data_IF_253601911395
#
_entry.id   IF_253601911395
#
_cell.length_a   1.000
_cell.length_b   1.000
_cell.length_c   1.000
_cell.angle_alpha   90.00
_cell.angle_beta   90.00
_cell.angle_gamma   90.00
#
_symmetry.space_group_name_H-M   'P 1'
#
loop_
_entity.id
_entity.type
_entity.pdbx_description
1 polymer ?
#
# COMPACT_ATOMS: atom_id res chain seq x y z
N UNK A 1 -51.45 3.72 -2.87
CA UNK A 1 -50.98 2.27 -3.57
C UNK A 1 -49.85 2.51 -2.66
N UNK A 2 -49.73 1.95 -1.65
CA UNK A 2 -48.29 2.15 -0.96
C UNK A 2 -47.35 1.49 -1.09
N UNK A 3 -46.25 1.56 -1.75
CA UNK A 3 -45.60 0.62 -2.17
C UNK A 3 -44.12 0.50 -0.88
N UNK A 4 -43.82 -1.17 -1.14
CA UNK A 4 -43.45 -1.71 0.47
C UNK A 4 -41.82 -0.84 0.66
N UNK A 5 -42.08 -1.17 2.10
CA UNK A 5 -40.58 -0.68 2.79
C UNK A 5 -38.98 -1.48 1.92
N UNK A 6 -38.36 -0.67 1.63
CA UNK A 6 -36.91 -0.96 0.70
C UNK A 6 -36.12 -1.05 2.36
N UNK A 7 -35.98 -2.25 2.82
CA UNK A 7 -35.00 -2.33 3.97
C UNK A 7 -33.65 -2.09 3.30
N UNK A 8 -33.08 -2.30 4.32
CA UNK A 8 -31.37 -1.89 3.69
C UNK A 8 -31.14 -3.17 2.78
N UNK A 9 -30.81 -3.37 1.20
CA UNK A 9 -30.10 -4.31 1.05
C UNK A 9 -28.87 -4.90 1.73
N UNK A 10 -29.21 -6.38 1.90
CA UNK A 10 -28.07 -7.23 2.29
C UNK A 10 -27.46 -7.13 1.48
N UNK A 11 -25.54 -7.55 1.64
CA UNK A 11 -24.54 -7.57 1.08
C UNK A 11 -24.61 -8.76 0.16
N UNK A 12 -24.13 -8.44 -1.27
CA UNK A 12 -23.80 -9.96 -1.90
C UNK A 12 -23.10 -11.12 -1.88
N UNK A 13 -23.21 -11.86 -1.70
CA UNK A 13 -21.54 -13.34 -1.26
C UNK A 13 -20.37 -12.96 -1.84
N UNK A 14 -20.43 -11.80 -3.16
CA UNK A 14 -19.57 -11.50 -3.92
C UNK A 14 -18.85 -10.03 -3.33
N UNK A 15 -19.64 -9.10 -2.74
CA UNK A 15 -19.35 -7.81 -2.17
C UNK A 15 -18.81 -8.13 -0.62
N UNK A 16 -19.15 -9.41 0.45
CA UNK A 16 -18.23 -9.68 1.66
C UNK A 16 -17.04 -10.69 1.19
N UNK A 17 -16.69 -10.97 0.74
CA UNK A 17 -15.55 -11.53 0.12
C UNK A 17 -14.07 -10.39 -0.52
N UNK A 18 -15.13 -9.39 -1.17
CA UNK A 18 -13.98 -8.53 -2.38
C UNK A 18 -13.09 -8.16 -0.98
N UNK A 19 -12.62 -7.48 -0.07
CA UNK A 19 -11.70 -7.03 0.92
C UNK A 19 -10.86 -8.57 1.12
N UNK A 20 -11.35 -9.44 1.34
CA UNK A 20 -10.35 -10.63 1.25
C UNK A 20 -9.74 -11.05 0.01
N UNK A 21 -10.42 -11.02 -1.16
CA UNK A 21 -9.48 -10.89 -2.50
C UNK A 21 -8.52 -9.55 -2.45
N UNK A 22 -9.05 -8.53 -2.64
CA UNK A 22 -7.94 -7.19 -2.39
C UNK A 22 -6.79 -7.37 -1.42
N UNK A 23 -6.93 -7.89 -0.29
CA UNK A 23 -5.82 -8.48 0.74
C UNK A 23 -4.72 -9.25 -0.11
N UNK A 24 -5.07 -10.57 -0.47
CA UNK A 24 -4.84 -11.53 -1.40
C UNK A 24 -3.79 -10.88 -2.32
N UNK A 25 -4.98 -10.53 -3.29
CA UNK A 25 -4.01 -9.65 -4.35
C UNK A 25 -3.07 -8.95 -3.82
N UNK A 26 -2.78 -8.09 -3.16
CA UNK A 26 -2.26 -7.12 -2.67
C UNK A 26 -0.89 -7.58 -1.70
N UNK A 27 -1.06 -9.02 -1.28
CA UNK A 27 -0.04 -10.01 -0.87
C UNK A 27 0.51 -10.53 -1.68
N UNK A 28 0.22 -11.20 -3.15
CA UNK A 28 0.93 -11.51 -4.32
C UNK A 28 1.84 -10.01 -4.89
N UNK A 29 1.04 -9.47 -5.03
CA UNK A 29 1.57 -8.27 -5.56
C UNK A 29 2.85 -7.99 -4.45
N UNK A 30 3.18 -7.57 -3.21
CA UNK A 30 3.96 -7.68 -2.35
C UNK A 30 5.33 -8.79 -2.71
N UNK A 31 4.99 -10.10 -2.82
CA UNK A 31 5.87 -11.58 -2.98
C UNK A 31 6.23 -10.54 -4.49
N UNK A 32 5.88 -10.56 -5.38
CA UNK A 32 6.48 -10.44 -6.84
C UNK A 32 7.31 -8.92 -6.73
N UNK A 33 6.98 -8.05 -6.23
CA UNK A 33 7.69 -6.51 -5.78
C UNK A 33 9.09 -6.90 -5.06
N UNK A 34 8.99 -7.87 -4.13
CA UNK A 34 9.71 -8.06 -3.19
C UNK A 34 10.91 -9.42 -3.64
N UNK A 35 10.32 -10.27 -4.39
CA UNK A 35 11.33 -11.43 -4.80
C UNK A 35 12.06 -10.75 -6.26
N UNK A 36 11.25 -10.22 -6.96
CA UNK A 36 11.79 -9.58 -8.44
C UNK A 36 13.18 -8.85 -7.83
N UNK A 37 12.76 -7.73 -6.95
CA UNK A 37 13.93 -6.92 -6.48
C UNK A 37 15.18 -7.54 -6.23
N UNK A 38 14.94 -8.39 -4.77
CA UNK A 38 15.80 -9.54 -4.47
C UNK A 38 16.60 -10.42 -5.27
N UNK A 39 16.05 -10.91 -6.57
CA UNK A 39 16.99 -11.58 -7.55
C UNK A 39 16.98 -10.14 -9.27
N UNK A 40 17.56 -9.25 -8.86
CA UNK A 40 17.73 -8.20 -9.58
C UNK A 40 17.30 -7.82 -11.18
N UNK A 41 15.61 -8.48 -11.13
CA UNK A 41 14.83 -8.12 -11.96
C UNK A 41 13.57 -7.34 -11.50
N UNK A 42 13.69 -6.08 -10.79
CA UNK A 42 12.77 -5.17 -9.73
C UNK A 42 11.53 -4.51 -11.24
N UNK A 43 11.59 -4.48 -12.58
CA UNK A 43 10.38 -4.30 -13.52
C UNK A 43 9.47 -5.29 -13.39
N UNK A 44 9.51 -6.92 -13.13
CA UNK A 44 8.82 -7.81 -12.70
C UNK A 44 7.58 -7.73 -11.76
N UNK A 45 8.18 -7.26 -10.77
CA UNK A 45 6.89 -6.50 -9.45
C UNK A 45 6.41 -5.37 -10.20
N UNK A 46 7.17 -4.36 -10.91
CA UNK A 46 6.47 -3.02 -11.43
C UNK A 46 5.34 -3.10 -12.54
N UNK A 47 5.77 -4.53 -13.57
CA UNK A 47 4.85 -4.57 -14.02
C UNK A 47 3.72 -5.35 -13.48
N UNK A 48 3.61 -6.65 -12.77
CA UNK A 48 3.11 -6.89 -11.53
C UNK A 48 1.69 -5.58 -11.04
N UNK A 49 2.59 -5.20 -10.83
CA UNK A 49 1.77 -3.83 -9.92
C UNK A 49 0.80 -3.03 -10.61
N UNK A 50 0.98 -2.94 -11.98
CA UNK A 50 0.64 -2.02 -12.80
C UNK A 50 -0.65 -2.59 -13.31
N UNK A 51 -0.65 -3.67 -13.65
CA UNK A 51 -1.31 -4.71 -14.46
C UNK A 51 -2.92 -5.07 -12.86
N UNK A 52 -2.02 -4.79 -11.76
CA UNK A 52 -3.01 -4.91 -10.95
C UNK A 52 -3.75 -4.02 -10.23
N UNK A 53 -2.36 -2.57 -10.56
CA UNK A 53 -3.85 -1.59 -10.47
C UNK A 53 -4.66 -1.02 -11.30
N UNK A 54 -4.15 -1.75 -12.53
CA UNK A 54 -5.32 -1.23 -13.95
C UNK A 54 -6.20 -2.09 -14.01
N UNK A 55 -6.31 -2.88 -13.09
CA UNK A 55 -7.31 -4.01 -13.55
C UNK A 55 -8.74 -3.21 -11.98
N UNK A 56 -7.69 -3.09 -11.11
CA UNK A 56 -8.23 -1.96 -10.15
C UNK A 56 -9.45 -0.93 -10.35
N UNK A 57 -8.62 -0.05 -11.54
CA UNK A 57 -9.23 1.29 -11.97
C UNK A 57 -10.12 0.92 -12.72
N UNK A 58 -10.13 -0.34 -13.83
CA UNK A 58 -10.77 -0.76 -14.72
C UNK A 58 -12.53 -1.06 -14.14
N UNK A 59 -12.09 -1.64 -12.63
CA UNK A 59 -13.49 -2.66 -11.88
C UNK A 59 -13.84 -1.27 -10.97
N UNK A 60 -13.45 -0.53 -10.53
CA UNK A 60 -14.53 0.29 -9.63
C UNK A 60 -15.48 1.36 -10.67
N UNK A 61 -16.74 1.80 -9.78
CA UNK A 61 -17.44 2.48 -10.06
C UNK A 61 -16.89 4.13 -10.71
N UNK A 62 -15.69 4.54 -9.87
CA UNK A 62 -15.80 5.88 -10.06
C UNK A 62 -14.23 5.86 -10.25
N UNK A 63 -13.40 5.59 -11.65
CA UNK A 63 -11.63 5.75 -11.82
C UNK A 63 -11.19 7.18 -11.22
N UNK A 64 -11.65 7.77 -11.39
CA UNK A 64 -11.12 9.18 -11.39
C UNK A 64 -10.49 9.55 -9.93
N UNK A 65 -11.30 9.13 -8.99
CA UNK A 65 -11.29 9.51 -7.68
C UNK A 65 -10.25 8.29 -7.41
N UNK A 66 -10.25 6.91 -7.33
CA UNK A 66 -9.22 6.26 -7.03
C UNK A 66 -8.03 6.55 -7.54
N UNK A 67 -7.54 6.81 -8.80
CA UNK A 67 -6.65 7.62 -9.36
C UNK A 67 -5.78 8.33 -9.09
N UNK A 68 -6.59 9.61 -8.21
CA UNK A 68 -6.40 10.96 -7.42
C UNK A 68 -5.45 10.23 -6.40
N UNK A 69 -6.35 9.24 -5.79
CA UNK A 69 -5.75 8.36 -4.36
C UNK A 69 -4.03 7.75 -4.92
N UNK A 70 -4.26 6.95 -5.69
CA UNK A 70 -3.21 6.15 -6.08
C UNK A 70 -1.93 7.89 -6.21
N UNK A 71 -2.29 8.37 -6.79
CA UNK A 71 -1.31 9.42 -7.46
C UNK A 71 -0.61 9.80 -6.22
N UNK A 72 -1.67 10.48 -5.29
CA UNK A 72 -1.69 11.00 -3.71
C UNK A 72 -0.51 9.99 -2.68
N UNK A 73 -0.71 8.88 -3.24
CA UNK A 73 -0.40 8.23 -1.96
C UNK A 73 1.23 7.48 -2.58
N UNK A 74 1.29 7.43 -3.52
CA UNK A 74 2.26 7.62 -4.25
C UNK A 74 3.25 8.49 -3.99
N UNK A 75 3.18 9.60 -4.57
CA UNK A 75 3.94 10.73 -3.97
C UNK A 75 4.00 10.86 -2.42
N UNK A 76 3.52 10.70 -1.83
CA UNK A 76 3.64 10.83 -0.26
C UNK A 76 4.63 9.56 0.07
N UNK A 77 4.66 8.32 -0.64
CA UNK A 77 5.36 7.05 -0.53
C UNK A 77 7.19 7.83 -0.92
N UNK A 78 7.37 8.52 -1.65
CA UNK A 78 8.37 8.45 -2.76
C UNK A 78 8.88 9.43 -1.92
N UNK A 79 8.45 10.76 -0.80
CA UNK A 79 9.05 11.29 -0.01
C UNK A 79 9.33 9.96 1.24
N UNK A 80 8.80 9.54 1.54
CA UNK A 80 9.05 9.04 2.53
C UNK A 80 9.62 7.72 2.58
N UNK A 81 9.99 6.71 1.84
CA UNK A 81 10.32 6.34 1.19
C UNK A 81 12.09 6.71 0.93
N UNK A 82 11.72 8.01 0.37
CA UNK A 82 13.42 8.20 0.07
C UNK A 82 14.28 8.65 1.48
N UNK A 83 13.04 8.99 2.37
CA UNK A 83 13.97 9.37 3.63
C UNK A 83 14.64 8.68 4.26
N UNK A 84 14.34 7.19 4.53
CA UNK A 84 15.33 6.47 5.26
C UNK A 84 16.63 5.96 4.53
N UNK A 85 16.35 6.43 3.10
CA UNK A 85 17.35 6.03 2.07
C UNK A 85 18.33 7.42 2.22
N UNK A 86 18.01 8.44 1.81
CA UNK A 86 19.08 9.66 1.89
C UNK A 86 19.83 9.80 3.14
N UNK A 87 19.16 8.90 4.27
CA UNK A 87 19.60 9.11 6.44
C UNK A 87 20.68 7.87 6.19
N UNK A 88 20.52 7.20 5.23
CA UNK A 88 21.72 6.27 4.92
C UNK A 88 21.01 4.71 5.97
N UNK A 89 19.90 5.08 6.64
CA UNK A 89 19.35 3.82 7.05
C UNK A 89 19.45 2.49 6.98
N UNK A 90 18.15 2.67 5.46
CA UNK A 90 17.96 1.86 4.47
C UNK A 90 19.04 1.27 3.58
N UNK A 91 19.00 0.97 2.49
CA UNK A 91 20.01 0.32 1.40
C UNK A 91 19.19 -0.43 0.43
N UNK A 92 19.10 -0.12 -0.41
CA UNK A 92 18.31 -1.09 -1.55
C UNK A 92 19.46 -1.64 -2.48
N UNK A 93 19.32 -2.56 -2.73
CA UNK A 93 20.62 -3.24 -3.56
C UNK A 93 20.44 -3.09 -4.80
N UNK A 94 18.88 -2.91 -5.32
CA UNK A 94 18.58 -3.52 -6.71
C UNK A 94 16.98 -1.80 -6.92
N UNK A 95 17.25 -1.51 -8.07
CA UNK A 95 16.01 -1.14 -8.62
C UNK A 95 15.50 0.78 -8.29
N UNK A 96 16.91 1.28 -7.96
CA UNK A 96 17.31 2.79 -7.22
C UNK A 96 18.21 3.34 -8.63
N UNK A 97 17.58 4.49 -9.10
CA UNK A 97 17.74 5.42 -10.16
C UNK A 97 18.78 6.50 -9.84
N UNK A 98 18.07 6.85 -8.18
CA UNK A 98 18.90 8.36 -7.94
C UNK A 98 19.43 7.92 -6.63
N UNK A 99 20.61 7.77 -6.23
CA UNK A 99 21.49 7.61 -4.75
C UNK A 99 20.36 7.40 -3.60
N UNK A 100 20.12 8.81 -3.69
CA UNK A 100 19.30 9.16 -2.27
C UNK A 100 17.67 9.13 -2.67
N UNK A 101 17.08 8.38 -3.05
CA UNK A 101 15.58 8.13 -3.62
C UNK A 101 15.18 6.71 -3.59
N UNK A 102 13.99 6.80 -2.89
CA UNK A 102 13.40 5.17 -3.16
C UNK A 102 13.59 4.39 -4.19
N UNK A 103 13.47 3.14 -4.41
CA UNK A 103 13.70 2.38 -5.50
C UNK A 103 12.36 2.94 -6.02
N UNK A 104 12.09 2.25 -7.76
CA UNK A 104 11.58 2.89 -8.38
C UNK A 104 10.12 1.22 -7.95
N UNK A 105 10.66 0.01 -7.54
CA UNK A 105 9.59 -0.92 -7.64
C UNK A 105 8.71 -0.65 -5.68
N UNK A 106 9.90 0.07 -4.86
CA UNK A 106 9.03 0.95 -4.16
C UNK A 106 7.67 1.67 -4.41
N UNK A 107 7.91 2.55 -5.31
CA UNK A 107 6.57 3.26 -5.68
C UNK A 107 5.65 2.38 -5.85
N UNK A 108 6.00 1.24 -6.68
CA UNK A 108 4.68 0.62 -7.23
C UNK A 108 3.94 -0.05 -6.38
N UNK A 109 4.70 -1.01 -4.84
CA UNK A 109 3.96 -1.40 -4.06
C UNK A 109 3.40 -0.21 -3.17
N UNK A 110 3.85 0.98 -3.58
CA UNK A 110 2.77 2.29 -2.36
C UNK A 110 1.36 2.25 -3.82
N UNK A 111 1.75 2.36 -4.74
CA UNK A 111 0.31 2.15 -5.79
C UNK A 111 -0.14 1.02 -5.37
N UNK A 112 0.29 -0.07 -5.45
CA UNK A 112 -0.71 -1.57 -5.10
C UNK A 112 -1.41 -1.39 -3.78
N UNK A 113 -0.43 -0.74 -2.55
CA UNK A 113 -1.17 -0.84 -1.41
C UNK A 113 -2.35 0.71 -1.31
N UNK A 114 -2.19 2.07 -1.95
CA UNK A 114 -3.36 2.98 -2.11
C UNK A 114 -4.50 2.00 -2.94
N UNK A 115 -4.52 0.87 -3.64
CA UNK A 115 -5.82 0.39 -4.80
C UNK A 115 -6.57 -0.65 -3.51
N UNK A 116 -5.46 -0.71 -2.39
CA UNK A 116 -6.49 -1.16 -1.33
C UNK A 116 -7.22 -0.57 -0.04
N UNK A 117 -6.92 0.91 -0.16
CA UNK A 117 -7.47 1.42 0.73
C UNK A 117 -9.25 1.41 1.06
N UNK A 118 -9.39 1.68 0.20
CA UNK A 118 -11.07 1.91 -0.40
C UNK A 118 -11.96 0.33 -0.66
N UNK A 119 -11.16 -0.78 -0.44
CA UNK A 119 -11.41 -2.06 -0.26
C UNK A 119 -11.37 -2.73 1.11
N UNK A 120 -9.80 -3.39 0.72
CA UNK A 120 -9.37 -4.36 1.80
C UNK A 120 -9.27 -3.22 3.39
N UNK A 121 -9.27 -2.22 3.23
CA UNK A 121 -8.93 -1.35 4.55
C UNK A 121 -9.92 -0.40 4.54
N UNK A 122 -10.95 -0.27 3.84
CA UNK A 122 -11.94 0.58 4.38
C UNK A 122 -12.57 0.62 5.59
N UNK A 123 -12.89 -0.42 6.50
CA UNK A 123 -13.41 -0.75 8.08
C UNK A 123 -12.07 -0.25 8.36
N UNK A 124 -11.16 0.51 8.18
CA UNK A 124 -9.92 0.89 9.05
C UNK A 124 -9.86 2.53 9.04
N UNK A 125 -10.80 3.17 8.14
CA UNK A 125 -11.94 4.41 8.44
C UNK A 125 -12.80 4.38 9.77
N UNK A 126 -13.06 4.93 10.33
CA UNK A 126 -13.60 4.41 11.53
C UNK A 126 -12.72 4.10 12.64
N UNK A 127 -12.02 3.44 12.69
CA UNK A 127 -10.81 2.77 13.07
C UNK A 127 -9.69 3.56 13.61
N UNK A 128 -9.22 5.19 13.61
CA UNK A 128 -7.99 5.65 13.13
C UNK A 128 -6.93 5.02 14.12
N UNK A 129 -7.36 4.83 15.64
CA UNK A 129 -6.15 4.17 16.49
C UNK A 129 -5.57 3.02 15.97
N UNK A 130 -6.98 2.19 15.84
CA UNK A 130 -5.83 0.54 14.84
C UNK A 130 -5.42 1.05 13.63
N UNK A 131 -5.44 1.82 12.70
CA UNK A 131 -4.87 1.98 11.78
C UNK A 131 -3.49 2.77 12.15
N UNK A 132 -3.36 3.05 13.50
CA UNK A 132 -1.98 3.73 13.92
C UNK A 132 -1.26 3.17 14.07
N UNK A 133 -1.98 1.91 15.17
CA UNK A 133 -0.83 0.61 16.06
C UNK A 133 -0.56 -0.26 14.91
N UNK A 134 -1.62 -0.66 13.71
CA UNK A 134 -1.45 -1.74 12.57
C UNK A 134 0.31 -0.99 11.84
N UNK A 135 -0.20 0.51 11.77
CA UNK A 135 1.30 0.89 10.80
C UNK A 135 2.54 0.92 11.59
N UNK A 136 2.37 0.96 12.76
CA UNK A 136 3.67 1.24 14.10
C UNK A 136 4.17 -0.63 13.78
N UNK A 137 3.60 -1.51 13.63
CA UNK A 137 3.89 -2.90 13.87
C UNK A 137 4.35 -3.30 12.38
N UNK A 138 3.67 -3.15 11.45
CA UNK A 138 3.19 -4.29 10.53
C UNK A 138 4.32 -3.42 9.44
N UNK A 139 4.45 -1.87 9.35
CA UNK A 139 5.36 -1.08 8.69
C UNK A 139 6.77 -2.21 8.70
N UNK A 140 7.23 -1.83 9.77
CA UNK A 140 8.31 -2.14 10.58
C UNK A 140 8.71 -3.71 10.03
N UNK A 141 7.78 -4.63 10.42
CA UNK A 141 7.54 -6.00 10.37
C UNK A 141 7.80 -6.25 8.41
N UNK A 142 7.34 -5.69 7.61
CA UNK A 142 6.87 -5.68 6.32
C UNK A 142 8.75 -5.71 5.80
N UNK A 143 9.28 -4.19 6.15
CA UNK A 143 10.37 -4.24 5.91
C UNK A 143 11.54 -5.42 6.53
N UNK A 144 11.53 -6.03 7.76
CA UNK A 144 12.78 -7.03 7.95
C UNK A 144 11.75 -8.26 6.85
N UNK A 145 10.78 -8.41 6.43
CA UNK A 145 10.54 -9.01 5.81
C UNK A 145 11.14 -9.26 4.23
N UNK A 146 10.63 -8.36 3.65
CA UNK A 146 11.80 -7.53 2.43
C UNK A 146 13.41 -7.92 2.78
N UNK A 147 13.88 -7.74 4.31
CA UNK A 147 14.68 -7.79 4.26
C UNK A 147 15.80 -9.12 4.44
N UNK A 148 14.63 -9.98 5.01
CA UNK A 148 15.09 -11.31 5.08
C UNK A 148 14.67 -11.84 3.47
N UNK A 149 14.41 -11.44 2.83
CA UNK A 149 14.50 -11.85 1.56
C UNK A 149 15.15 -11.27 0.35
N UNK A 150 15.73 -10.04 1.00
CA UNK A 150 17.24 -9.52 0.68
C UNK A 150 16.71 -8.79 -0.14
N UNK A 151 16.05 -8.33 -0.29
CA UNK A 151 14.77 -6.60 -0.96
C UNK A 151 15.59 -5.84 -0.40
N UNK A 152 16.14 -5.27 0.27
CA UNK A 152 16.04 -4.12 1.55
C UNK A 152 17.46 -4.48 2.64
N UNK A 153 18.18 -3.95 2.86
CA UNK A 153 18.95 -3.74 3.45
C UNK A 153 19.43 -2.51 4.82
N UNK A 154 19.24 -2.89 6.00
CA UNK A 154 19.03 -1.83 7.02
C UNK A 154 20.75 -2.13 7.59
N UNK A 155 20.73 -0.91 7.46
CA UNK A 155 22.43 -0.33 7.66
C UNK A 155 22.17 0.07 9.12
N UNK A 156 21.35 0.66 9.72
CA UNK A 156 21.54 1.60 10.72
C UNK A 156 19.86 0.55 11.15
N UNK A 157 20.03 -0.36 11.97
CA UNK A 157 18.83 -1.23 12.58
C UNK A 157 17.85 -0.78 13.51
N UNK A 158 18.39 -0.02 14.38
CA UNK A 158 17.39 0.27 15.30
C UNK A 158 17.02 1.78 15.21
N UNK A 159 17.76 2.97 14.34
CA UNK A 159 17.07 4.29 13.82
C UNK A 159 16.46 4.19 12.80
N UNK A 160 16.42 2.78 11.91
CA UNK A 160 15.67 2.59 10.91
C UNK A 160 14.27 1.98 11.41
N UNK A 161 14.25 1.13 12.21
CA UNK A 161 13.04 0.39 12.63
C UNK A 161 12.49 1.57 13.66
N UNK A 162 12.81 2.35 14.58
CA UNK A 162 12.21 2.89 15.19
C UNK A 162 11.85 4.11 13.97
N UNK A 163 12.64 4.94 13.13
CA UNK A 163 11.93 5.72 11.78
C UNK A 163 10.46 5.29 11.16
N UNK A 164 10.52 3.89 10.90
CA UNK A 164 9.39 3.11 10.30
C UNK A 164 8.16 2.79 11.33
N UNK A 165 8.58 2.29 12.38
CA UNK A 165 7.92 2.41 13.41
C UNK A 165 6.33 3.72 13.88
N UNK A 166 7.61 4.80 13.94
CA UNK A 166 6.72 6.15 14.11
C UNK A 166 6.17 6.35 12.67
N UNK A 167 6.74 6.81 11.77
CA UNK A 167 6.17 7.14 10.31
C UNK A 167 5.24 6.37 10.13
N UNK A 168 5.19 4.71 10.11
CA UNK A 168 4.20 4.60 9.69
C UNK A 168 3.08 4.66 11.20
N UNK A 169 3.29 4.42 12.08
CA UNK A 169 2.09 5.14 13.04
C UNK A 169 1.19 6.17 12.61
N UNK A 170 2.09 6.97 11.58
CA UNK A 170 1.70 8.56 11.47
C UNK A 170 1.24 8.45 9.98
N UNK A 171 1.87 7.96 9.36
CA UNK A 171 1.30 7.87 7.75
C UNK A 171 -0.29 6.85 7.56
N UNK A 172 -0.07 5.90 8.32
CA UNK A 172 -1.26 5.07 7.73
C UNK A 172 -2.68 5.41 8.22
N UNK A 173 -2.82 5.98 9.21
CA UNK A 173 -3.74 6.84 9.53
C UNK A 173 -4.10 8.28 8.75
N UNK A 174 -3.26 8.80 8.69
CA UNK A 174 -3.50 9.94 7.40
C UNK A 174 -3.33 9.24 5.86
N UNK A 175 -2.96 8.11 5.63
CA UNK A 175 -3.73 7.84 3.75
C UNK A 175 -4.91 7.23 4.02
N UNK A 176 -5.25 7.04 5.07
CA UNK A 176 -6.98 5.90 5.21
C UNK A 176 -7.67 7.17 5.32
N UNK A 177 -7.03 8.86 6.07
CA UNK A 177 -7.96 10.11 5.91
C UNK A 177 -7.98 10.38 4.55
N UNK A 178 -6.67 10.39 4.05
CA UNK A 178 -6.87 10.59 2.43
C UNK A 178 -7.73 9.67 1.32
N UNK A 179 -7.75 8.12 1.68
CA UNK A 179 -8.75 7.25 0.88
C UNK A 179 -10.16 7.76 1.59
N UNK A 180 -10.80 8.80 2.36
CA UNK A 180 -12.54 9.16 2.70
C UNK A 180 -12.37 10.01 1.52
N UNK A 181 -11.44 10.66 1.08
CA UNK A 181 -11.79 12.10 0.44
C UNK A 181 -12.37 11.60 -1.07
N UNK A 182 -11.20 10.54 -1.81
CA UNK A 182 -11.51 10.28 -3.11
C UNK A 182 -11.85 8.68 -3.00
N UNK A 183 -13.05 8.19 -2.78
CA UNK A 183 -13.89 7.03 -2.84
C UNK A 183 -14.60 6.70 -4.21
N UNK A 184 -13.96 5.57 -4.77
CA UNK A 184 -14.72 5.63 -5.90
C UNK A 184 -14.94 3.84 -6.45
N UNK A 185 -15.05 3.55 -5.18
CA UNK A 185 -15.35 1.70 -5.44
C UNK A 185 -16.88 1.39 -5.41
N UNK A 186 -17.40 2.62 -4.62
CA UNK A 186 -18.91 2.71 -4.50
C UNK A 186 -19.73 3.73 -4.78
#
# INVERSE_FOLDING_TARGET
MHDASSGPRRPSAVERWAPCVYFVIGQLGWFACVLSAAHDVPWIGVATAIVLVAVHLAWVDRPLPEFKLLVSVVVMGAIWESMPVATGWLEYPNGTVLSAAAPYWILALWALFAAQFNTAFGWLKQRMLLASMLGAIVGPMSFRAGAALGAVRFVQPLPATLALAIGWAILMPALILFSRRWDGVH
#
